data_IF_281306390769
#
_entry.id   IF_281306390769
#
_cell.length_a   1.000
_cell.length_b   1.000
_cell.length_c   1.000
_cell.angle_alpha   90.00
_cell.angle_beta   90.00
_cell.angle_gamma   90.00
#
_symmetry.space_group_name_H-M   'P 1'
#
loop_
_entity.id
_entity.type
_entity.pdbx_description
1 polymer ?
#
# COMPACT_ATOMS: atom_id res chain seq x y z
N UNK A 1 7.33 -21.50 -0.92
CA UNK A 1 8.45 -20.88 -0.08
C UNK A 1 8.19 -21.20 1.73
N UNK A 2 9.38 -21.97 2.28
CA UNK A 2 8.48 -22.44 4.15
C UNK A 2 8.19 -21.47 4.36
N UNK A 3 8.53 -19.98 4.45
CA UNK A 3 8.21 -19.27 5.05
C UNK A 3 7.17 -18.12 4.88
N UNK A 4 6.25 -18.75 3.71
CA UNK A 4 4.91 -17.51 2.92
C UNK A 4 4.14 -17.00 4.01
N UNK A 5 3.86 -18.05 5.35
CA UNK A 5 3.03 -17.58 5.73
C UNK A 5 3.03 -16.53 7.28
N UNK A 6 4.64 -16.58 7.40
CA UNK A 6 4.93 -15.55 8.76
C UNK A 6 5.19 -13.93 7.78
N UNK A 7 5.97 -14.15 6.21
CA UNK A 7 5.78 -13.25 5.63
C UNK A 7 4.96 -12.07 5.82
N UNK A 8 3.64 -13.15 5.01
CA UNK A 8 1.98 -12.78 5.04
C UNK A 8 1.30 -12.29 6.31
N UNK A 9 2.16 -12.68 7.27
CA UNK A 9 1.59 -12.31 8.21
C UNK A 9 1.94 -11.34 8.90
N UNK A 10 3.38 -10.78 8.75
CA UNK A 10 3.81 -9.50 9.27
C UNK A 10 3.54 -8.69 8.42
N UNK A 11 3.68 -8.96 6.90
CA UNK A 11 2.69 -7.94 5.95
C UNK A 11 1.63 -7.18 6.15
N UNK A 12 0.36 -7.98 7.01
CA UNK A 12 -0.71 -7.83 7.40
C UNK A 12 -0.89 -7.20 8.83
N UNK A 13 0.13 -7.08 9.49
CA UNK A 13 0.30 -6.46 10.95
C UNK A 13 0.06 -5.36 10.38
N UNK A 14 0.12 -4.46 9.84
CA UNK A 14 0.31 -2.76 9.98
C UNK A 14 -1.41 -2.39 10.10
N UNK A 15 -2.13 -3.27 9.19
CA UNK A 15 -3.50 -3.42 9.52
C UNK A 15 -4.46 -3.25 10.73
N UNK A 16 -3.59 -3.63 12.18
CA UNK A 16 -4.24 -3.17 13.11
C UNK A 16 -3.53 -1.87 13.85
N UNK A 17 -2.76 -0.73 12.81
CA UNK A 17 -2.19 0.30 13.64
C UNK A 17 -2.96 1.27 13.11
N UNK A 18 -3.16 2.27 13.88
CA UNK A 18 -3.64 3.84 13.56
C UNK A 18 -2.88 4.39 13.22
N UNK A 19 -3.52 5.05 11.92
CA UNK A 19 -2.85 5.80 10.60
C UNK A 19 -1.42 6.64 11.10
N UNK A 20 -1.62 6.98 12.57
CA UNK A 20 -0.76 8.18 12.94
C UNK A 20 0.76 7.02 13.40
N UNK A 21 0.56 5.71 13.16
CA UNK A 21 1.55 4.96 13.74
C UNK A 21 3.48 4.96 12.91
N UNK A 22 2.78 4.74 11.83
CA UNK A 22 4.19 4.83 10.70
C UNK A 22 4.41 6.10 11.04
N UNK A 23 4.22 7.34 11.07
CA UNK A 23 4.14 8.45 10.77
C UNK A 23 5.25 8.73 12.42
N UNK A 24 4.90 8.55 13.05
CA UNK A 24 5.72 8.64 14.79
C UNK A 24 6.70 7.66 14.77
N UNK A 25 6.40 6.67 14.02
CA UNK A 25 7.77 5.48 13.90
C UNK A 25 9.02 6.35 13.07
N UNK A 26 8.34 7.00 11.86
CA UNK A 26 9.40 7.54 11.19
C UNK A 26 10.15 8.84 11.75
N UNK A 27 9.40 9.66 12.40
CA UNK A 27 10.12 10.74 13.65
C UNK A 27 11.05 10.00 14.31
N UNK A 28 10.69 8.95 14.54
CA UNK A 28 11.90 8.69 16.21
C UNK A 28 13.25 8.20 14.98
N UNK A 29 13.27 7.69 13.90
CA UNK A 29 14.09 6.83 12.83
C UNK A 29 14.87 8.14 12.49
N UNK A 30 13.76 8.90 11.34
CA UNK A 30 14.68 9.77 10.82
C UNK A 30 14.45 11.55 11.17
N UNK A 31 13.72 11.69 12.73
CA UNK A 31 13.56 13.49 12.63
C UNK A 31 14.26 13.89 13.08
N UNK A 32 14.41 15.01 13.43
CA UNK A 32 15.79 16.43 14.24
C UNK A 32 16.77 15.38 14.90
N UNK A 33 16.76 14.25 15.73
CA UNK A 33 16.66 14.02 17.09
C UNK A 33 16.88 12.67 16.61
N UNK A 34 16.63 11.67 15.26
CA UNK A 34 16.25 10.34 15.60
C UNK A 34 17.22 9.61 14.80
N UNK A 35 17.41 8.48 15.39
CA UNK A 35 18.31 7.16 15.13
C UNK A 35 19.28 7.32 14.33
N UNK A 36 18.64 7.75 12.98
CA UNK A 36 18.84 6.95 11.76
C UNK A 36 18.99 8.33 11.04
N UNK A 37 19.13 9.79 11.69
CA UNK A 37 18.82 10.64 10.70
C UNK A 37 19.60 11.09 9.57
N UNK A 38 21.17 10.78 10.20
CA UNK A 38 22.14 11.27 8.86
C UNK A 38 22.24 10.10 7.86
N UNK A 39 20.80 9.05 7.59
CA UNK A 39 20.78 8.27 6.57
C UNK A 39 19.56 8.72 5.52
N UNK A 40 19.28 10.02 5.50
CA UNK A 40 18.21 10.84 5.55
C UNK A 40 19.53 11.92 3.86
N UNK A 41 20.60 11.65 4.40
CA UNK A 41 21.72 12.58 3.47
C UNK A 41 21.05 14.04 3.12
N UNK A 42 20.43 14.95 4.21
CA UNK A 42 20.31 16.05 4.53
C UNK A 42 19.07 15.98 4.05
N UNK A 43 18.18 15.59 3.49
CA UNK A 43 16.51 15.49 3.34
C UNK A 43 15.78 15.20 5.08
N UNK A 44 14.75 16.21 4.62
CA UNK A 44 14.19 16.08 6.30
C UNK A 44 12.99 15.45 6.18
N UNK A 45 12.67 14.25 7.29
CA UNK A 45 11.95 13.43 7.16
C UNK A 45 10.15 14.00 7.35
N UNK A 46 10.35 15.76 7.63
CA UNK A 46 8.72 16.41 7.70
C UNK A 46 8.71 17.02 6.63
N UNK A 47 6.90 16.99 6.70
CA UNK A 47 6.75 17.14 5.22
C UNK A 47 6.28 16.00 3.83
N UNK A 48 6.58 16.87 2.72
CA UNK A 48 5.89 15.65 1.58
C UNK A 48 6.57 14.40 1.74
N UNK A 49 7.73 14.35 1.99
CA UNK A 49 8.60 12.76 1.69
C UNK A 49 7.83 11.91 3.20
N UNK A 50 8.02 12.41 4.16
CA UNK A 50 7.26 11.61 5.54
C UNK A 50 6.19 11.05 5.60
N UNK A 51 5.01 12.30 4.32
CA UNK A 51 4.00 11.80 4.29
C UNK A 51 3.82 10.59 3.36
N UNK A 52 4.39 10.29 2.35
CA UNK A 52 4.57 10.02 1.28
C UNK A 52 4.89 8.35 1.67
N UNK A 53 6.18 8.61 2.52
CA UNK A 53 6.74 7.00 3.48
C UNK A 53 5.56 6.12 4.24
N UNK A 54 5.28 7.08 5.20
CA UNK A 54 4.30 6.67 6.08
C UNK A 54 2.61 5.95 5.38
N UNK A 55 2.18 6.84 4.56
CA UNK A 55 1.12 6.80 3.86
C UNK A 55 1.56 5.40 2.79
N UNK A 56 2.66 5.06 2.09
CA UNK A 56 3.31 3.74 1.49
C UNK A 56 2.95 2.35 2.36
N UNK A 57 3.74 2.79 3.94
CA UNK A 57 3.39 1.70 4.85
C UNK A 57 1.96 1.70 5.46
N UNK A 58 0.95 2.46 5.61
CA UNK A 58 -0.04 2.34 5.84
C UNK A 58 -0.66 1.88 4.97
N UNK A 59 -0.72 2.24 3.73
CA UNK A 59 -1.66 1.70 2.38
C UNK A 59 -1.31 0.05 1.66
N UNK A 60 -0.17 -0.07 2.55
CA UNK A 60 0.85 -1.70 2.31
C UNK A 60 -0.33 -3.01 1.97
N UNK A 61 -0.61 -3.27 3.35
CA UNK A 61 -1.62 -4.52 3.56
C UNK A 61 -2.87 -4.31 2.65
N UNK A 62 -3.46 -3.33 2.63
CA UNK A 62 -4.47 -2.98 1.85
C UNK A 62 -4.29 -3.58 0.31
N UNK A 63 -3.26 -3.01 0.18
CA UNK A 63 -3.42 -2.96 -1.28
C UNK A 63 -2.66 -4.73 -2.40
N UNK A 64 -1.56 -5.03 -0.76
CA UNK A 64 -1.08 -6.45 -1.06
C UNK A 64 -2.63 -7.44 -0.77
N UNK A 65 -3.32 -7.05 0.34
CA UNK A 65 -4.61 -8.40 0.24
C UNK A 65 -5.35 -8.38 -1.09
N UNK A 66 -5.54 -7.14 -1.74
CA UNK A 66 -6.48 -6.79 -3.17
C UNK A 66 -5.33 -7.81 -4.47
N UNK A 67 -4.24 -7.41 -3.97
CA UNK A 67 -3.15 -7.89 -5.62
C UNK A 67 -3.18 -10.04 -5.23
N UNK A 68 -3.09 -10.27 -3.53
CA UNK A 68 -2.72 -11.19 -3.44
C UNK A 68 -4.73 -12.15 -3.69
N UNK A 69 -5.42 -11.47 -3.67
CA UNK A 69 -6.83 -11.69 -3.86
C UNK A 69 -7.06 -12.26 -5.59
N UNK A 70 -6.46 -10.79 -6.36
CA UNK A 70 -6.38 -10.79 -7.44
C UNK A 70 -5.33 -11.76 -8.88
N UNK A 71 -4.48 -12.12 -8.09
CA UNK A 71 -3.33 -12.84 -8.60
C UNK A 71 -3.73 -14.12 -8.24
N UNK A 72 -4.57 -14.38 -6.88
CA UNK A 72 -5.09 -16.26 -6.42
C UNK A 72 -5.54 -16.91 -7.57
N UNK A 73 -6.57 -16.31 -8.42
CA UNK A 73 -7.44 -15.78 -9.19
C UNK A 73 -6.83 -16.21 -10.86
N UNK A 74 -5.10 -16.64 -10.80
CA UNK A 74 -5.05 -16.56 -12.14
C UNK A 74 -5.05 -18.09 -12.65
N UNK A 75 -5.09 -18.85 -13.52
CA UNK A 75 -5.69 -20.18 -14.35
C UNK A 75 -4.38 -20.33 -14.46
N UNK A 76 -3.67 -21.57 -14.33
CA UNK A 76 -2.10 -22.60 -14.24
C UNK A 76 -1.97 -22.74 -15.74
N UNK A 77 -3.09 -22.99 -16.49
CA UNK A 77 -3.04 -23.21 -17.96
C UNK A 77 -2.43 -22.34 -19.07
N UNK A 78 -2.70 -20.97 -18.58
CA UNK A 78 -2.20 -19.67 -19.56
C UNK A 78 -0.44 -19.53 -19.37
N UNK A 79 0.04 -20.30 -18.05
CA UNK A 79 1.37 -20.30 -17.78
C UNK A 79 2.19 -21.18 -18.46
N UNK A 80 1.20 -22.50 -18.46
CA UNK A 80 2.11 -23.58 -19.21
C UNK A 80 1.97 -23.62 -20.45
N UNK A 81 1.11 -22.85 -20.95
CA UNK A 81 0.97 -22.97 -22.68
C UNK A 81 1.79 -21.65 -23.13
N UNK A 82 2.39 -20.34 -22.00
CA UNK A 82 3.15 -19.92 -22.51
C UNK A 82 4.54 -20.32 -22.11
N UNK A 83 4.50 -21.24 -21.12
CA UNK A 83 5.92 -22.01 -21.31
C UNK A 83 6.01 -23.09 -22.47
N UNK A 84 5.44 -23.61 -22.87
CA UNK A 84 4.83 -24.63 -24.26
C UNK A 84 5.68 -23.61 -25.25
N UNK A 85 5.09 -22.48 -25.65
CA UNK A 85 5.71 -21.59 -26.84
C UNK A 85 7.05 -20.87 -26.31
N UNK A 86 7.54 -21.22 -25.38
CA UNK A 86 8.75 -20.70 -25.18
C UNK A 86 8.96 -19.12 -24.73
N UNK A 87 7.98 -18.76 -23.97
CA UNK A 87 7.57 -17.44 -23.98
C UNK A 87 8.78 -17.12 -22.52
N UNK A 88 9.59 -15.98 -22.66
CA UNK A 88 10.04 -15.19 -21.37
C UNK A 88 9.25 -14.83 -20.47
N UNK A 89 9.90 -15.01 -19.12
CA UNK A 89 9.28 -14.62 -17.75
C UNK A 89 8.88 -13.39 -17.79
N UNK A 90 9.64 -12.56 -18.62
CA UNK A 90 9.33 -11.09 -18.57
C UNK A 90 7.59 -10.68 -19.78
N UNK A 91 7.89 -11.56 -20.92
CA UNK A 91 6.55 -11.74 -21.91
C UNK A 91 5.70 -11.89 -21.10
N UNK A 92 5.70 -13.33 -20.26
CA UNK A 92 4.42 -14.05 -19.69
C UNK A 92 3.76 -13.28 -18.74
N UNK A 93 4.92 -12.24 -17.82
CA UNK A 93 4.39 -11.26 -16.80
C UNK A 93 3.36 -9.98 -17.50
N UNK A 94 3.70 -9.29 -18.60
CA UNK A 94 3.13 -8.42 -19.48
C UNK A 94 1.88 -8.91 -20.39
N UNK A 95 2.15 -10.00 -20.58
CA UNK A 95 0.94 -10.70 -21.62
C UNK A 95 0.38 -11.82 -20.77
N UNK A 96 0.17 -12.79 -19.76
CA UNK A 96 -0.66 -13.26 -18.80
C UNK A 96 -1.15 -12.59 -17.26
N UNK A 97 -0.03 -12.36 -16.42
CA UNK A 97 -0.08 -11.63 -15.01
C UNK A 97 -0.57 -10.39 -15.00
N UNK A 98 -0.41 -9.69 -15.36
CA UNK A 98 -0.46 -8.28 -15.42
C UNK A 98 -1.92 -8.28 -16.02
N UNK A 99 -2.33 -8.42 -17.40
CA UNK A 99 -3.48 -8.58 -18.04
C UNK A 99 -4.63 -9.30 -16.81
N UNK A 100 -4.20 -10.33 -16.77
CA UNK A 100 -5.23 -11.20 -15.78
C UNK A 100 -5.45 -10.60 -14.34
N UNK A 101 -4.47 -9.98 -13.93
CA UNK A 101 -4.39 -8.85 -12.17
C UNK A 101 -4.95 -7.74 -12.86
N UNK A 102 -5.04 -7.13 -13.85
CA UNK A 102 -5.61 -5.60 -14.28
C UNK A 102 -6.87 -5.21 -13.52
N UNK A 103 -7.92 -5.53 -13.36
CA UNK A 103 -8.94 -5.28 -12.68
C UNK A 103 -8.00 -4.94 -10.84
N UNK A 104 -7.44 -6.15 -10.25
CA UNK A 104 -7.31 -6.11 -8.98
C UNK A 104 -6.04 -4.68 -8.65
N UNK A 105 -5.26 -4.23 -10.25
CA UNK A 105 -4.35 -3.62 -9.96
C UNK A 105 -5.11 -2.33 -9.98
N UNK A 106 -6.10 -2.27 -11.10
CA UNK A 106 -7.20 -0.64 -10.99
C UNK A 106 -7.07 -0.48 -9.40
N UNK A 107 -8.49 -1.92 -8.82
CA UNK A 107 -8.95 -1.64 -7.63
C UNK A 107 -7.82 -1.16 -6.76
N UNK A 108 -6.63 -1.94 -6.46
CA UNK A 108 -6.09 -1.21 -4.95
C UNK A 108 -5.23 0.05 -5.68
N UNK A 109 -5.40 0.55 -6.41
CA UNK A 109 -5.00 2.02 -6.85
C UNK A 109 -6.13 2.96 -6.14
N UNK A 110 -7.62 2.60 -6.74
CA UNK A 110 -8.51 2.91 -6.19
C UNK A 110 -8.53 3.22 -4.53
N UNK A 111 -7.79 2.40 -3.86
CA UNK A 111 -8.27 1.58 -2.72
C UNK A 111 -7.66 2.94 -1.84
N UNK A 112 -5.94 2.59 -2.23
CA UNK A 112 -4.95 2.94 -1.49
C UNK A 112 -5.26 4.95 -2.12
N UNK A 113 -5.92 4.97 -3.27
CA UNK A 113 -6.34 6.53 -3.41
C UNK A 113 -6.94 7.50 -2.30
N UNK A 114 -8.56 6.21 -2.10
CA UNK A 114 -9.20 6.66 -0.99
C UNK A 114 -8.82 6.69 0.28
N UNK A 115 -7.69 5.84 0.87
CA UNK A 115 -7.17 5.83 2.00
C UNK A 115 -6.17 6.59 2.19
N UNK A 116 -5.70 7.48 0.88
CA UNK A 116 -4.64 8.56 1.34
C UNK A 116 -5.35 9.49 1.39
N UNK A 117 -6.16 10.05 0.61
CA UNK A 117 -7.17 11.23 0.78
C UNK A 117 -7.83 11.35 2.01
N UNK A 118 -8.20 10.23 2.41
CA UNK A 118 -8.69 10.47 3.50
C UNK A 118 -8.32 10.38 4.90
N UNK A 119 -7.34 10.30 5.12
CA UNK A 119 -6.27 10.21 6.06
C UNK A 119 -5.51 11.94 6.53
N UNK A 120 -6.10 11.88 7.42
CA UNK A 120 -5.91 13.08 8.10
C UNK A 120 -4.17 12.97 9.35
N UNK A 121 -4.49 11.54 10.15
CA UNK A 121 -3.08 11.29 11.23
C UNK A 121 -1.61 11.33 10.68
N UNK A 122 -1.71 10.90 9.44
CA UNK A 122 0.07 10.65 8.58
C UNK A 122 0.20 12.22 8.87
N UNK A 123 -0.82 13.04 7.85
CA UNK A 123 -0.37 14.40 7.55
C UNK A 123 -0.32 15.52 8.49
N UNK A 124 -1.16 14.95 9.32
CA UNK A 124 -0.88 15.98 10.71
C UNK A 124 0.63 15.97 11.54
N UNK A 125 0.84 14.78 11.65
CA UNK A 125 2.12 14.40 12.86
C UNK A 125 3.04 14.21 11.96
N UNK A 126 3.10 14.22 10.79
CA UNK A 126 4.77 13.98 9.65
C UNK A 126 4.54 14.96 9.05
N UNK A 127 3.90 16.01 8.67
CA UNK A 127 3.56 17.07 7.57
C UNK A 127 4.03 18.24 8.16
N UNK A 128 4.47 18.49 8.86
CA UNK A 128 5.48 19.71 9.88
C UNK A 128 4.63 20.96 8.95
N UNK A 129 5.46 21.87 8.35
CA UNK A 129 4.90 23.07 7.78
C UNK A 129 3.92 22.90 6.53
N UNK A 130 4.17 21.60 6.64
CA UNK A 130 3.48 21.27 4.88
C UNK A 130 1.72 21.10 4.89
N UNK A 131 1.01 21.57 4.32
CA UNK A 131 -0.43 21.29 4.40
C UNK A 131 -1.07 20.90 3.66
N UNK A 132 -1.92 19.42 4.12
CA UNK A 132 -3.00 19.13 2.81
C UNK A 132 -4.13 19.59 3.12
N UNK A 133 -5.27 19.38 2.22
CA UNK A 133 -6.57 19.17 2.31
C UNK A 133 -7.07 18.92 3.65
N UNK A 134 -6.82 17.72 4.04
CA UNK A 134 -7.54 16.54 5.24
C UNK A 134 -6.86 17.89 6.69
N UNK A 135 -5.44 18.29 6.84
CA UNK A 135 -5.33 19.50 7.99
C UNK A 135 -5.55 20.26 7.78
N UNK A 136 -5.58 21.22 6.62
CA UNK A 136 -6.50 22.50 6.31
C UNK A 136 -8.20 22.36 6.99
N UNK A 137 -8.78 21.38 6.65
CA UNK A 137 -10.32 21.30 7.46
C UNK A 137 -10.03 21.29 9.05
N UNK A 138 -9.09 20.58 9.35
CA UNK A 138 -9.32 20.47 11.19
C UNK A 138 -8.55 21.58 11.50
N UNK A 139 -8.06 22.94 10.96
CA UNK A 139 -7.39 24.36 10.75
C UNK A 139 -8.55 25.33 10.60
N UNK A 140 -9.19 25.14 10.13
CA UNK A 140 -10.41 26.10 9.80
C UNK A 140 -11.41 25.74 10.71
N UNK A 141 -11.88 24.10 11.00
CA UNK A 141 -13.37 24.27 11.98
C UNK A 141 -12.54 24.60 13.54
N UNK A 142 -10.90 23.76 13.65
CA UNK A 142 -11.15 23.82 15.51
C UNK A 142 -10.01 25.21 15.56
N UNK A 143 -9.11 25.42 14.41
CA UNK A 143 -8.49 26.28 14.38
C UNK A 143 -8.98 27.74 14.30
N UNK A 144 -9.82 27.94 13.77
CA UNK A 144 -10.16 29.34 13.47
C UNK A 144 -11.72 29.41 13.63
N UNK A 145 -12.73 28.25 14.04
CA UNK A 145 -14.22 28.32 13.73
C UNK A 145 -14.88 28.50 12.91
N UNK A 146 -13.80 28.34 11.95
CA UNK A 146 -14.82 28.95 10.33
C UNK A 146 -15.33 27.51 9.67
N UNK A 147 -16.71 27.17 10.40
CA UNK A 147 -17.29 26.24 10.40
C UNK A 147 -17.83 26.04 8.31
N UNK A 148 -17.79 27.10 7.79
CA UNK A 148 -18.59 27.68 6.82
C UNK A 148 -17.49 27.14 5.53
N UNK A 149 -15.88 27.53 5.66
CA UNK A 149 -14.72 27.03 4.87
C UNK A 149 -14.62 25.85 5.34
N UNK A 150 -14.60 25.09 6.74
CA UNK A 150 -13.96 23.50 6.81
C UNK A 150 -15.30 22.97 5.99
N UNK A 151 -16.72 23.26 5.83
CA UNK A 151 -17.44 22.82 5.13
C UNK A 151 -17.37 22.28 3.67
N UNK A 152 -16.61 23.51 2.81
CA UNK A 152 -16.10 23.68 1.50
C UNK A 152 -14.74 22.86 1.00
N UNK A 153 -14.06 23.17 1.94
CA UNK A 153 -12.94 22.47 2.05
C UNK A 153 -13.29 20.69 1.95
N UNK A 154 -13.97 20.19 2.85
CA UNK A 154 -14.71 19.18 3.12
C UNK A 154 -15.09 18.47 1.81
N UNK A 155 -15.75 19.04 1.04
CA UNK A 155 -16.66 18.88 0.06
C UNK A 155 -15.81 18.73 -0.89
N UNK A 156 -14.58 19.36 -1.60
CA UNK A 156 -13.64 19.23 -2.23
C UNK A 156 -12.68 17.85 -2.09
N UNK A 157 -13.02 17.19 -0.86
CA UNK A 157 -11.91 16.20 -0.21
C UNK A 157 -12.70 15.08 -0.84
N UNK A 158 -14.11 15.30 -0.17
CA UNK A 158 -15.13 14.00 -0.21
C UNK A 158 -15.91 13.46 -1.87
N UNK A 159 -15.48 15.03 -2.61
CA UNK A 159 -15.79 14.57 -3.78
C UNK A 159 -15.28 13.61 -4.76
N UNK A 160 -13.68 13.26 -5.26
CA UNK A 160 -12.90 12.29 -5.95
C UNK A 160 -12.49 11.26 -4.57
N UNK A 161 -12.65 11.12 -3.20
CA UNK A 161 -13.02 10.03 -2.85
C UNK A 161 -14.03 9.14 -2.62
N UNK A 162 -15.18 10.06 -3.22
CA UNK A 162 -16.59 9.03 -3.19
C UNK A 162 -16.15 8.27 -4.51
N UNK A 163 -15.99 9.24 -5.65
CA UNK A 163 -15.95 9.06 -7.16
C UNK A 163 -15.16 7.86 -6.94
N UNK A 164 -13.57 7.52 -6.44
CA UNK A 164 -12.81 6.62 -6.27
C UNK A 164 -13.19 5.46 -5.64
N UNK A 165 -14.28 5.46 -4.85
CA UNK A 165 -15.01 4.16 -4.40
C UNK A 165 -15.59 3.69 -5.55
N UNK A 166 -17.04 4.50 -5.92
CA UNK A 166 -17.69 3.98 -6.98
C UNK A 166 -17.11 3.88 -7.92
N UNK A 167 -15.77 4.02 -8.15
CA UNK A 167 -15.16 3.50 -9.29
C UNK A 167 -14.59 1.81 -9.13
N UNK A 168 -13.95 2.20 -7.43
CA UNK A 168 -13.53 0.60 -6.97
C UNK A 168 -14.63 -0.47 -7.65
N UNK A 169 -15.84 0.41 -7.08
CA UNK A 169 -16.99 -1.16 -6.96
C UNK A 169 -17.20 -1.36 -7.95
N UNK A 170 -17.57 -1.06 -9.09
CA UNK A 170 -17.77 -1.05 -10.56
C UNK A 170 -16.78 -1.88 -11.16
N UNK A 171 -15.47 -1.52 -10.74
CA UNK A 171 -14.47 -2.55 -11.42
C UNK A 171 -13.90 -3.71 -10.26
N UNK A 172 -14.24 -3.88 -9.18
CA UNK A 172 -14.72 -5.27 -8.85
C UNK A 172 -15.42 -5.77 -8.98
N UNK A 173 -16.84 -5.89 -9.43
CA UNK A 173 -17.72 -6.39 -10.09
C UNK A 173 -17.48 -6.83 -11.34
N UNK A 174 -16.91 -6.28 -12.13
CA UNK A 174 -16.04 -6.97 -13.22
C UNK A 174 -15.24 -8.00 -13.03
N UNK A 175 -13.88 -7.86 -11.83
CA UNK A 175 -12.92 -9.11 -11.37
C UNK A 175 -13.96 -10.29 -11.43
N UNK A 176 -15.26 -10.35 -10.56
CA UNK A 176 -15.89 -11.53 -10.78
C UNK A 176 -16.38 -11.94 -11.63
N UNK A 177 -16.81 -11.44 -12.70
CA UNK A 177 -17.35 -11.54 -13.65
C UNK A 177 -16.76 -12.41 -14.45
N UNK A 178 -15.41 -12.45 -14.45
CA UNK A 178 -14.38 -12.89 -15.67
C UNK A 178 -13.68 -14.45 -14.75
N UNK A 179 -13.99 -14.75 -13.36
CA UNK A 179 -13.78 -16.08 -12.74
C UNK A 179 -14.68 -16.80 -13.80
N UNK A 180 -13.82 -17.78 -14.21
CA UNK A 180 -14.10 -18.94 -14.87
C UNK A 180 -14.02 -20.03 -13.49
N UNK A 181 -14.94 -20.87 -13.05
CA UNK A 181 -15.44 -21.61 -11.86
C UNK A 181 -14.21 -23.27 -11.94
N UNK A 182 -13.34 -22.36 -13.68
CA UNK A 182 -12.67 -23.56 -13.72
C UNK A 182 -11.01 -23.43 -13.70
N UNK A 183 -10.76 -22.45 -13.13
CA UNK A 183 -9.28 -22.02 -13.21
C UNK A 183 -8.62 -22.64 -11.88
N UNK A 184 -7.35 -23.60 -12.59
CA UNK A 184 -6.72 -24.14 -11.85
C UNK A 184 -5.56 -23.55 -11.42
N UNK A 185 -5.37 -23.59 -9.93
CA UNK A 185 -4.35 -22.82 -9.31
C UNK A 185 -3.08 -22.93 -9.81
N UNK A 186 -2.14 -22.03 -9.88
CA UNK A 186 -0.89 -21.67 -10.36
C UNK A 186 0.10 -22.41 -9.31
N UNK A 187 0.77 -23.61 -9.66
CA UNK A 187 1.44 -24.04 -8.62
C UNK A 187 2.87 -23.62 -9.18
N UNK A 188 3.73 -22.88 -8.20
CA UNK A 188 5.09 -22.63 -9.05
C UNK A 188 6.31 -23.32 -8.99
N UNK A 189 6.76 -23.53 -10.07
CA UNK A 189 7.66 -25.05 -9.97
C UNK A 189 9.12 -24.39 -9.70
N UNK A 190 9.69 -25.38 -8.86
CA UNK A 190 10.67 -24.68 -7.41
C UNK A 190 12.20 -24.39 -8.60
N UNK A 191 12.66 -23.06 -8.01
CA UNK A 191 13.82 -22.46 -8.62
C UNK A 191 14.15 -22.01 -7.75
N UNK A 192 15.32 -22.13 -7.63
CA UNK A 192 16.67 -22.25 -6.07
C UNK A 192 17.05 -20.07 -6.14
N UNK A 193 17.19 -19.60 -7.90
CA UNK A 193 17.65 -18.49 -8.10
C UNK A 193 16.70 -17.54 -7.72
N UNK A 194 15.21 -17.87 -8.20
CA UNK A 194 14.40 -17.15 -7.80
C UNK A 194 13.52 -16.79 -6.41
N UNK A 195 13.61 -18.43 -5.74
CA UNK A 195 13.30 -18.66 -4.47
C UNK A 195 13.97 -17.67 -3.72
N UNK A 196 15.50 -17.80 -3.93
CA UNK A 196 16.22 -17.11 -2.34
C UNK A 196 16.06 -15.58 -3.24
N UNK A 197 16.22 -15.02 -4.10
CA UNK A 197 15.84 -13.39 -4.69
C UNK A 197 14.79 -12.77 -4.21
N UNK A 198 13.47 -13.78 -4.31
CA UNK A 198 12.31 -13.38 -3.61
C UNK A 198 11.88 -13.34 -2.48
N UNK A 199 13.16 -14.69 -1.37
CA UNK A 199 13.12 -14.61 0.21
C UNK A 199 13.73 -13.23 0.18
N UNK A 200 14.86 -12.77 -0.28
CA UNK A 200 16.03 -11.13 0.11
C UNK A 200 15.12 -10.71 0.04
N UNK A 201 14.26 -10.17 -0.76
CA UNK A 201 12.72 -9.27 -0.62
C UNK A 201 11.79 -9.26 0.21
N UNK A 202 11.79 -10.34 0.31
CA UNK A 202 10.23 -10.56 1.87
C UNK A 202 10.45 -10.31 2.58
N UNK A 203 12.19 -10.56 3.27
CA UNK A 203 13.42 -10.59 4.58
C UNK A 203 13.59 -8.79 4.28
N UNK A 204 13.49 -8.28 3.59
CA UNK A 204 14.03 -6.62 3.54
C UNK A 204 12.60 -5.82 3.71
N UNK A 205 11.62 -6.67 3.16
CA UNK A 205 10.77 -5.79 3.30
C UNK A 205 10.13 -5.80 4.55
N UNK A 206 9.78 -7.19 5.11
CA UNK A 206 9.17 -7.73 6.26
C UNK A 206 10.04 -7.10 7.79
N UNK A 207 11.66 -7.13 7.64
CA UNK A 207 12.79 -6.26 8.04
C UNK A 207 11.79 -4.87 8.18
N UNK A 208 12.04 -4.00 7.58
CA UNK A 208 11.26 -2.43 7.45
C UNK A 208 10.11 -2.63 8.30
N UNK A 209 8.88 -3.34 8.21
CA UNK A 209 7.69 -3.08 8.70
C UNK A 209 8.36 -3.69 9.99
N UNK A 210 8.63 -4.41 10.63
CA UNK A 210 8.96 -5.03 11.68
C UNK A 210 9.53 -3.35 12.61
N UNK A 211 10.81 -2.94 11.77
CA UNK A 211 11.36 -2.21 12.31
C UNK A 211 10.51 -0.88 12.58
N UNK A 212 9.73 -0.46 12.05
CA UNK A 212 8.25 0.42 11.90
C UNK A 212 7.69 0.27 13.07
N UNK A 213 6.96 -0.85 13.15
CA UNK A 213 6.22 -1.73 14.26
C UNK A 213 7.02 -1.76 15.64
N UNK A 214 8.23 -2.10 15.44
CA UNK A 214 8.92 -1.81 16.90
C UNK A 214 9.24 -0.89 17.41
N UNK A 215 9.74 0.63 16.49
CA UNK A 215 9.99 1.55 16.76
C UNK A 215 8.56 2.44 17.48
N UNK A 216 7.27 1.85 17.15
CA UNK A 216 6.35 2.39 17.46
C UNK A 216 6.13 1.76 19.24
N UNK A 217 6.17 0.64 19.32
CA UNK A 217 6.28 -0.04 20.35
C UNK A 217 6.98 0.63 21.49
N UNK A 218 7.92 0.42 20.92
CA UNK A 218 9.01 1.58 22.05
C UNK A 218 8.95 2.88 22.15
N UNK A 219 8.22 3.93 21.13
CA UNK A 219 7.59 5.22 21.49
C UNK A 219 6.84 5.32 22.46
N UNK A 220 6.22 4.24 22.53
CA UNK A 220 4.75 4.34 23.69
C UNK A 220 4.75 3.71 24.78
#
# INVERSE_FOLDING_TARGET
MRWKGLFQALALIPILAPSLLPAISLIYLFGNQGFLKEWMFGVEIYGPVGIVISQVFYCFPHALMILLAALSMADSRLYEAADALGASKTRVFFTVTLPGAKYGVISAGFVVFTLVMTDFGIAKVIGGRFNVLATDIFKQVIGQQNFEMGAVVGFVLLIPAVVAFFADRIIQGRQVALLSARAVPLIPKPDSGRDNGLFVFCAVVGGLIFVLLAMAVWAS
#
